data_IF_984771340146
#
_entry.id   IF_984771340146
#
_cell.length_a   1.000
_cell.length_b   1.000
_cell.length_c   1.000
_cell.angle_alpha   90.00
_cell.angle_beta   90.00
_cell.angle_gamma   90.00
#
_symmetry.space_group_name_H-M   'P 1'
#
loop_
_entity.id
_entity.type
_entity.pdbx_description
1 polymer ?
#
# COMPACT_ATOMS: atom_id res chain seq x y z
N UNK A 1 23.72 68.55 -32.35
CA UNK A 1 22.49 69.24 -32.51
C UNK A 1 21.48 68.70 -33.78
N UNK A 2 20.24 68.83 -33.29
CA UNK A 2 19.36 67.92 -33.86
C UNK A 2 19.16 66.84 -33.23
N UNK A 3 17.90 66.37 -32.84
CA UNK A 3 16.51 65.89 -32.91
C UNK A 3 15.86 65.41 -31.57
N UNK A 4 15.04 66.45 -30.97
CA UNK A 4 13.90 65.90 -29.49
C UNK A 4 13.22 65.65 -31.06
N UNK A 5 11.90 64.30 -30.70
CA UNK A 5 10.39 64.70 -30.71
C UNK A 5 10.59 62.65 -30.31
N UNK A 6 9.87 62.40 -29.42
CA UNK A 6 8.50 61.35 -29.61
C UNK A 6 8.58 60.83 -27.80
N UNK A 7 8.04 61.76 -27.00
CA UNK A 7 7.62 61.13 -25.99
C UNK A 7 5.76 59.96 -26.43
N UNK A 8 6.20 58.89 -26.43
CA UNK A 8 5.10 57.99 -26.87
C UNK A 8 5.02 57.18 -25.59
N UNK A 9 3.66 57.07 -24.61
CA UNK A 9 3.15 55.96 -24.26
C UNK A 9 3.63 54.69 -23.86
N UNK A 10 4.12 54.76 -22.35
CA UNK A 10 4.02 53.32 -21.88
C UNK A 10 2.68 53.43 -20.69
N UNK A 11 1.61 54.09 -21.33
CA UNK A 11 0.52 53.67 -20.26
C UNK A 11 0.73 52.39 -19.05
N UNK A 12 0.76 52.43 -18.05
CA UNK A 12 1.54 52.14 -16.71
C UNK A 12 -0.32 50.95 -16.78
N UNK A 13 -0.24 49.70 -18.14
CA UNK A 13 -1.51 48.72 -17.56
C UNK A 13 -0.71 47.76 -16.69
N UNK A 14 -0.58 48.33 -15.62
CA UNK A 14 -0.24 47.47 -14.17
C UNK A 14 -2.10 46.56 -14.04
N UNK A 15 -2.66 46.47 -15.08
CA UNK A 15 -3.25 45.08 -14.77
C UNK A 15 -2.97 43.98 -13.26
N UNK A 16 -3.72 44.17 -12.50
CA UNK A 16 -3.83 43.41 -11.39
C UNK A 16 -3.35 42.20 -11.86
N UNK A 17 -2.50 41.91 -12.18
CA UNK A 17 -2.14 40.16 -12.14
C UNK A 17 -2.39 39.58 -10.69
N UNK A 18 -3.64 39.31 -11.10
CA UNK A 18 -3.84 38.45 -10.36
C UNK A 18 -3.12 37.69 -9.37
N UNK A 19 -3.65 37.91 -7.97
CA UNK A 19 -3.22 36.87 -6.49
C UNK A 19 -3.85 35.60 -7.45
N UNK A 20 -3.67 34.22 -8.60
CA UNK A 20 -3.77 33.43 -8.36
C UNK A 20 -3.42 32.83 -7.30
N UNK A 21 -4.51 32.15 -6.41
CA UNK A 21 -3.85 31.55 -5.35
C UNK A 21 -3.55 29.93 -6.48
N UNK A 22 -2.05 30.10 -6.05
CA UNK A 22 -1.27 28.77 -6.36
C UNK A 22 -1.59 27.58 -5.63
N UNK A 23 -2.17 27.68 -4.81
CA UNK A 23 -2.80 26.91 -3.88
C UNK A 23 -4.23 26.64 -3.48
N UNK A 24 -5.00 25.55 -4.61
CA UNK A 24 -6.22 25.23 -4.16
C UNK A 24 -6.26 24.81 -3.01
N UNK A 25 -6.52 25.77 -1.67
CA UNK A 25 -7.03 25.21 -0.40
C UNK A 25 -8.22 25.04 -0.63
N UNK A 26 -8.85 24.05 -0.16
CA UNK A 26 -10.63 23.21 -0.42
C UNK A 26 -11.41 24.28 0.34
N UNK A 27 -12.44 24.46 -0.58
CA UNK A 27 -13.36 25.97 -0.24
C UNK A 27 -13.95 25.01 1.35
N UNK A 28 -14.34 25.91 1.96
CA UNK A 28 -14.57 25.71 3.67
C UNK A 28 -16.15 24.61 2.94
N UNK A 29 -16.60 25.27 2.16
CA UNK A 29 -18.06 24.49 2.17
C UNK A 29 -18.06 23.34 1.30
N UNK A 30 -16.82 22.72 1.10
CA UNK A 30 -16.55 21.18 0.49
C UNK A 30 -17.07 20.16 1.32
N UNK A 31 -17.95 19.49 0.63
CA UNK A 31 -18.37 18.04 1.46
C UNK A 31 -17.51 16.85 1.20
N UNK A 32 -16.86 16.51 0.06
CA UNK A 32 -16.01 15.23 -0.27
C UNK A 32 -14.63 15.86 -0.30
N UNK A 33 -13.80 15.08 -0.26
CA UNK A 33 -12.28 15.31 -0.72
C UNK A 33 -11.91 16.67 0.60
N UNK A 34 -12.26 15.81 1.54
CA UNK A 34 -11.98 16.71 2.90
C UNK A 34 -10.21 15.95 3.34
N UNK A 35 -9.42 15.67 3.76
CA UNK A 35 -8.27 15.63 4.69
C UNK A 35 -8.65 14.09 5.64
N UNK A 36 -8.48 13.34 5.41
CA UNK A 36 -8.63 11.98 6.35
C UNK A 36 -8.07 12.46 7.86
N UNK A 37 -9.30 12.24 8.83
CA UNK A 37 -8.93 12.65 9.98
C UNK A 37 -8.91 11.01 10.79
N UNK A 38 -7.18 10.48 10.47
CA UNK A 38 -6.58 8.96 11.00
C UNK A 38 -7.06 8.61 12.02
N UNK A 39 -7.43 9.95 13.19
CA UNK A 39 -7.65 9.42 14.12
C UNK A 39 -9.27 8.84 14.68
N UNK A 40 -9.79 9.37 13.42
CA UNK A 40 -11.59 9.17 13.44
C UNK A 40 -12.03 7.65 12.74
N UNK A 41 -10.73 7.60 11.79
CA UNK A 41 -11.17 6.29 10.84
C UNK A 41 -11.65 5.27 11.16
N UNK A 42 -12.69 4.49 11.06
CA UNK A 42 -12.88 3.27 11.78
C UNK A 42 -12.01 2.02 11.15
N UNK A 43 -11.03 2.08 10.25
CA UNK A 43 -9.92 1.07 9.90
C UNK A 43 -8.42 0.99 10.77
N UNK A 44 -8.83 1.61 11.54
CA UNK A 44 -7.43 1.77 12.60
C UNK A 44 -8.00 1.57 13.93
N UNK A 45 -7.18 1.02 15.14
CA UNK A 45 -7.29 0.57 15.91
C UNK A 45 -7.21 1.66 17.07
N UNK A 46 -8.12 2.87 17.17
CA UNK A 46 -7.35 3.79 17.47
C UNK A 46 -8.13 3.85 19.65
N UNK A 47 -8.24 2.87 19.91
CA UNK A 47 -8.59 2.39 21.08
C UNK A 47 -7.27 1.05 21.65
N UNK A 48 -7.24 0.85 23.10
CA UNK A 48 -6.69 -0.22 23.36
C UNK A 48 -7.50 -1.98 23.51
N UNK A 49 -8.93 -1.30 23.91
CA UNK A 49 -9.69 -2.38 23.30
C UNK A 49 -10.00 -2.85 21.99
N UNK A 50 -10.19 -2.05 21.29
CA UNK A 50 -10.60 -2.30 19.88
C UNK A 50 -9.22 -2.58 19.23
N UNK A 51 -8.24 -3.18 19.68
CA UNK A 51 -6.62 -3.26 19.31
C UNK A 51 -7.03 -4.92 19.33
N UNK A 52 -7.15 -5.18 21.26
CA UNK A 52 -7.22 -6.58 21.52
C UNK A 52 -8.76 -6.96 21.17
N UNK A 53 -9.86 -6.70 20.51
CA UNK A 53 -10.54 -7.28 19.91
C UNK A 53 -10.05 -7.61 18.69
N UNK A 54 -9.86 -6.47 17.69
CA UNK A 54 -9.47 -7.12 16.07
C UNK A 54 -8.49 -7.92 16.31
N UNK A 55 -7.97 -7.89 16.93
CA UNK A 55 -6.46 -8.86 16.92
C UNK A 55 -6.32 -10.42 17.77
N UNK A 56 -7.67 -10.63 18.36
CA UNK A 56 -7.84 -11.47 19.28
C UNK A 56 -6.83 -11.91 20.61
N UNK A 57 -6.62 -10.72 21.01
CA UNK A 57 -5.47 -10.73 21.90
C UNK A 57 -6.48 -10.81 23.57
N UNK A 58 -5.71 -11.24 24.24
CA UNK A 58 -6.28 -11.12 25.63
C UNK A 58 -6.07 -9.97 26.73
N UNK A 59 -7.14 -9.70 27.08
CA UNK A 59 -7.23 -8.38 28.02
C UNK A 59 -6.38 -7.76 28.70
N UNK A 60 -5.32 -8.41 28.92
CA UNK A 60 -3.89 -7.44 29.71
C UNK A 60 -2.57 -8.26 28.38
N UNK A 61 -3.41 -8.30 27.03
CA UNK A 61 -2.15 -7.79 25.97
C UNK A 61 -1.66 -6.40 26.21
N UNK A 62 -0.06 -6.16 26.52
CA UNK A 62 0.52 -5.04 26.40
C UNK A 62 0.61 -4.57 24.56
N UNK A 63 0.03 -3.02 24.58
CA UNK A 63 -0.65 -2.66 22.88
C UNK A 63 0.35 -0.73 23.30
N UNK A 64 0.86 -0.54 22.28
CA UNK A 64 1.70 0.23 22.80
C UNK A 64 1.20 1.33 21.17
N UNK A 65 0.82 2.66 21.38
CA UNK A 65 0.34 3.65 20.57
C UNK A 65 1.30 3.96 19.48
N UNK A 66 1.17 3.40 17.99
CA UNK A 66 2.72 3.40 17.05
C UNK A 66 2.31 4.24 15.50
N UNK A 67 2.80 4.36 14.93
CA UNK A 67 3.18 4.61 13.37
C UNK A 67 3.19 3.98 12.75
N UNK A 68 3.42 4.00 11.32
CA UNK A 68 3.53 2.30 10.49
C UNK A 68 5.16 2.42 10.37
N UNK A 69 5.50 3.19 10.26
CA UNK A 69 7.35 3.16 9.79
C UNK A 69 7.78 2.60 11.67
N UNK A 70 7.26 3.17 12.91
CA UNK A 70 7.70 2.41 14.05
C UNK A 70 7.58 0.89 14.21
N UNK A 71 6.23 0.50 13.63
CA UNK A 71 5.20 -1.09 13.39
C UNK A 71 6.36 -1.64 12.66
N UNK A 72 6.62 -1.40 11.53
CA UNK A 72 7.60 -1.84 10.63
C UNK A 72 9.00 -1.90 10.95
N UNK A 73 9.50 -0.93 12.07
CA UNK A 73 10.43 -1.39 13.10
C UNK A 73 10.84 -2.61 13.90
N UNK A 74 9.23 -1.86 14.75
CA UNK A 74 8.72 -3.75 15.71
C UNK A 74 9.02 -4.97 14.97
N UNK A 75 8.84 -5.06 14.38
CA UNK A 75 8.62 -6.22 13.43
C UNK A 75 9.98 -6.58 12.60
N UNK A 76 10.49 -5.66 12.27
CA UNK A 76 11.99 -6.23 12.12
C UNK A 76 12.64 -6.64 13.41
N UNK A 77 12.93 -5.33 14.19
CA UNK A 77 13.37 -5.78 15.51
C UNK A 77 12.84 -7.14 16.32
N UNK A 78 11.70 -7.65 16.05
CA UNK A 78 11.37 -9.38 16.59
C UNK A 78 12.13 -10.04 15.58
N UNK A 79 12.00 -10.00 14.66
CA UNK A 79 12.23 -10.66 13.65
C UNK A 79 14.22 -11.01 14.02
N UNK A 80 14.95 -10.01 14.18
CA UNK A 80 16.38 -9.88 13.89
C UNK A 80 16.74 -10.44 15.88
N UNK A 81 15.63 -10.68 16.54
CA UNK A 81 16.12 -11.26 17.99
C UNK A 81 15.18 -12.35 18.24
N UNK A 82 14.39 -12.77 17.24
CA UNK A 82 14.00 -14.08 17.26
C UNK A 82 14.90 -15.23 16.77
N UNK A 83 15.39 -14.91 15.62
CA UNK A 83 15.87 -15.41 14.57
C UNK A 83 17.50 -15.01 14.30
N UNK A 84 18.59 -15.47 13.98
CA UNK A 84 19.75 -15.29 14.25
C UNK A 84 20.07 -15.49 12.68
N UNK A 85 18.88 -15.87 11.86
CA UNK A 85 19.48 -16.19 10.38
C UNK A 85 18.90 -15.15 9.46
N UNK A 86 18.19 -14.33 10.02
CA UNK A 86 17.62 -12.62 9.85
C UNK A 86 18.75 -11.85 9.29
N UNK A 87 18.49 -11.22 8.29
CA UNK A 87 19.82 -10.20 7.70
C UNK A 87 18.90 -8.57 7.72
N UNK A 88 19.27 -7.79 7.91
CA UNK A 88 18.52 -6.44 7.07
C UNK A 88 19.35 -5.83 6.33
N UNK A 89 19.22 -5.45 5.12
CA UNK A 89 20.42 -4.69 4.30
C UNK A 89 20.04 -4.19 2.80
N UNK A 90 20.38 -2.71 2.39
CA UNK A 90 19.90 -2.13 1.48
C UNK A 90 20.62 -0.86 1.80
N UNK A 91 20.39 -0.03 0.99
CA UNK A 91 20.93 1.52 0.80
C UNK A 91 20.08 2.20 1.70
N UNK A 92 21.32 3.15 2.78
CA UNK A 92 21.07 3.75 3.91
C UNK A 92 20.39 3.05 5.29
N UNK A 93 20.30 1.89 5.55
CA UNK A 93 19.50 1.03 6.33
C UNK A 93 20.27 1.34 7.32
N UNK A 94 21.55 1.60 7.51
CA UNK A 94 22.66 0.82 8.66
C UNK A 94 22.31 2.23 9.92
N UNK A 95 22.14 3.43 9.56
CA UNK A 95 21.66 4.82 10.21
C UNK A 95 20.28 4.69 10.69
N UNK A 96 19.31 3.85 10.61
CA UNK A 96 17.98 4.02 9.85
C UNK A 96 17.25 3.63 8.84
N UNK A 97 17.72 4.29 8.01
CA UNK A 97 16.93 4.29 6.63
C UNK A 97 16.53 5.46 6.15
N UNK A 98 15.96 5.88 5.29
CA UNK A 98 15.63 7.19 4.78
C UNK A 98 13.87 7.44 5.50
N UNK A 99 13.55 6.73 5.83
CA UNK A 99 11.96 6.64 6.64
C UNK A 99 12.64 6.27 7.51
N UNK A 100 13.63 6.15 8.27
CA UNK A 100 13.78 5.70 9.67
C UNK A 100 12.89 4.59 10.23
N UNK A 101 12.69 3.49 8.91
CA UNK A 101 12.01 1.82 9.22
C UNK A 101 12.99 0.97 10.12
N UNK A 102 14.31 1.07 9.93
CA UNK A 102 14.91 0.59 10.30
C UNK A 102 16.77 1.29 11.84
N UNK A 103 15.73 2.27 12.13
CA UNK A 103 16.45 3.24 13.36
C UNK A 103 16.48 2.53 14.46
N UNK A 104 17.51 1.96 15.02
CA UNK A 104 18.85 1.40 16.16
C UNK A 104 19.18 0.21 16.12
N UNK A 105 18.56 -0.66 14.86
CA UNK A 105 18.87 -2.00 14.66
C UNK A 105 20.09 -2.07 14.34
N UNK A 106 21.08 -1.09 13.82
CA UNK A 106 22.22 -1.60 13.92
C UNK A 106 23.49 -1.77 15.50
N UNK A 107 22.54 -0.86 16.44
CA UNK A 107 23.77 -0.41 17.34
C UNK A 107 23.13 -1.87 18.26
N UNK A 108 21.71 -2.31 18.35
CA UNK A 108 21.38 -3.64 18.60
C UNK A 108 22.07 -4.70 18.16
N UNK A 109 22.00 -4.92 16.77
CA UNK A 109 22.29 -6.33 16.62
C UNK A 109 23.52 -6.73 15.19
N UNK A 110 24.27 -5.39 15.32
CA UNK A 110 25.69 -5.51 15.02
C UNK A 110 25.76 -5.21 13.36
N UNK A 111 26.26 -4.64 12.87
CA UNK A 111 26.86 -4.04 11.72
C UNK A 111 26.88 -5.65 10.73
N UNK A 112 27.20 -6.88 10.99
CA UNK A 112 26.70 -8.18 10.64
C UNK A 112 25.72 -8.51 10.18
N UNK A 113 24.70 -7.88 11.27
CA UNK A 113 22.93 -8.83 10.38
C UNK A 113 22.07 -7.37 10.02
N UNK A 114 23.00 -5.77 10.21
CA UNK A 114 22.02 -4.87 9.32
C UNK A 114 22.97 -3.82 8.76
N UNK A 115 23.40 -4.05 7.91
CA UNK A 115 23.91 -2.80 7.21
C UNK A 115 23.98 -2.92 5.96
N UNK A 116 24.60 -1.62 5.00
CA UNK A 116 24.77 -0.74 4.17
C UNK A 116 25.02 -1.95 2.67
N UNK A 117 24.21 -1.80 2.07
CA UNK A 117 24.73 -2.09 0.47
C UNK A 117 25.37 -1.25 -0.04
N UNK A 118 26.03 -1.10 -1.28
CA UNK A 118 26.35 -0.14 -2.63
C UNK A 118 25.01 -0.51 -3.14
N UNK A 119 25.09 1.02 -3.87
CA UNK A 119 24.16 1.73 -4.71
C UNK A 119 23.89 0.66 -6.12
N UNK A 120 22.62 -0.11 -5.73
CA UNK A 120 22.28 -1.12 -7.04
C UNK A 120 21.86 -2.11 -6.29
N UNK A 121 20.35 -1.75 -6.95
CA UNK A 121 19.13 -2.85 -6.32
C UNK A 121 19.19 -4.42 -7.08
N UNK A 122 19.70 -4.60 -7.96
CA UNK A 122 19.73 -5.82 -8.41
C UNK A 122 21.01 -6.74 -8.00
N UNK A 123 22.03 -6.16 -7.37
CA UNK A 123 22.94 -6.28 -6.33
C UNK A 123 22.14 -6.99 -5.27
N UNK A 124 21.65 -5.84 -4.76
CA UNK A 124 20.34 -6.23 -3.22
C UNK A 124 19.77 -7.64 -3.58
N UNK A 125 19.16 -7.09 -4.46
CA UNK A 125 18.16 -8.60 -4.99
C UNK A 125 18.98 -9.99 -4.72
N UNK A 126 19.37 -9.64 -5.38
CA UNK A 126 20.93 -10.83 -6.11
C UNK A 126 21.22 -11.50 -4.87
N UNK A 127 22.28 -10.47 -3.91
CA UNK A 127 22.53 -10.82 -2.80
C UNK A 127 21.61 -11.79 -1.37
N UNK A 128 20.45 -11.16 -1.68
CA UNK A 128 19.07 -11.63 -1.15
C UNK A 128 19.03 -13.31 -1.49
N UNK A 129 19.10 -13.28 -2.43
CA UNK A 129 18.63 -14.22 -3.23
C UNK A 129 19.47 -15.66 -2.77
N UNK A 130 20.93 -15.16 -2.87
CA UNK A 130 22.07 -16.15 -2.25
C UNK A 130 21.62 -16.21 -0.75
N UNK A 131 21.75 -15.48 -0.40
CA UNK A 131 21.40 -15.65 1.41
C UNK A 131 20.84 -16.73 1.57
N UNK A 132 19.26 -16.48 0.88
CA UNK A 132 18.03 -17.49 1.23
C UNK A 132 18.25 -18.64 1.17
N UNK A 133 18.93 -18.98 -0.57
CA UNK A 133 19.36 -20.12 -1.22
C UNK A 133 20.33 -21.13 -0.19
N UNK A 134 21.03 -20.00 0.86
CA UNK A 134 22.14 -20.63 1.63
C UNK A 134 20.94 -20.82 3.40
N UNK A 135 20.09 -20.49 3.52
CA UNK A 135 18.87 -20.74 4.36
C UNK A 135 19.05 -19.29 5.64
N UNK A 136 19.44 -18.48 5.10
CA UNK A 136 19.19 -17.48 5.91
C UNK A 136 17.93 -16.63 5.79
N UNK A 137 17.34 -15.47 6.18
CA UNK A 137 15.75 -15.13 5.92
C UNK A 137 16.30 -13.40 5.90
N UNK A 138 16.78 -13.01 4.77
CA UNK A 138 17.58 -11.93 4.33
C UNK A 138 16.32 -10.59 4.10
N UNK A 139 16.21 -10.13 4.61
CA UNK A 139 15.23 -8.58 4.59
C UNK A 139 15.75 -7.39 3.71
N UNK A 140 16.08 -7.39 2.24
CA UNK A 140 16.05 -6.36 1.04
C UNK A 140 15.27 -5.05 1.32
N UNK A 141 16.20 -3.85 1.81
CA UNK A 141 15.18 -2.88 1.64
C UNK A 141 15.81 -2.27 0.11
N UNK A 142 14.71 -2.07 -0.53
CA UNK A 142 14.54 -1.19 -1.89
C UNK A 142 14.25 0.51 -1.71
N UNK A 143 15.16 1.47 -1.52
CA UNK A 143 14.65 2.40 -1.12
C UNK A 143 13.02 3.07 -1.75
N UNK A 144 12.71 2.94 -2.77
CA UNK A 144 11.87 3.13 -3.13
C UNK A 144 11.18 2.04 -4.87
N UNK A 145 9.58 2.00 -3.85
CA UNK A 145 9.16 0.70 -5.68
C UNK A 145 9.85 0.97 -6.66
N UNK A 146 9.62 2.76 -6.54
CA UNK A 146 9.94 3.45 -7.90
C UNK A 146 11.59 2.82 -8.91
N UNK A 147 12.53 2.36 -7.96
CA UNK A 147 13.85 1.60 -7.56
C UNK A 147 14.09 0.47 -8.22
N UNK A 148 12.90 -0.36 -8.20
CA UNK A 148 12.69 -1.94 -7.83
C UNK A 148 12.98 -2.89 -9.33
N UNK A 149 12.98 -1.29 -10.65
CA UNK A 149 13.11 -2.02 -11.58
C UNK A 149 14.37 -2.91 -12.51
N UNK A 150 15.73 -2.10 -11.70
CA UNK A 150 17.17 -2.78 -12.04
C UNK A 150 17.20 -3.75 -11.41
N UNK A 151 16.26 -4.72 -10.61
CA UNK A 151 16.14 -6.01 -9.98
C UNK A 151 14.97 -6.69 -10.26
N UNK A 152 14.34 -6.59 -11.16
CA UNK A 152 13.14 -6.88 -12.02
C UNK A 152 13.44 -8.33 -11.82
N UNK A 153 14.62 -8.54 -13.08
CA UNK A 153 15.17 -9.99 -13.44
C UNK A 153 15.32 -10.82 -12.60
N UNK A 154 16.07 -10.65 -11.38
CA UNK A 154 16.37 -10.98 -9.83
C UNK A 154 14.75 -11.64 -9.84
N UNK A 155 13.99 -10.93 -9.46
CA UNK A 155 12.72 -11.08 -8.71
C UNK A 155 12.12 -12.11 -9.94
N UNK A 156 12.00 -11.79 -10.81
CA UNK A 156 10.80 -12.71 -11.81
C UNK A 156 11.63 -14.30 -12.33
N UNK A 157 12.90 -14.10 -12.88
CA UNK A 157 13.50 -15.03 -13.19
C UNK A 157 14.20 -15.92 -12.13
N UNK A 158 15.25 -15.21 -10.84
CA UNK A 158 15.52 -16.33 -10.18
C UNK A 158 14.91 -16.50 -8.99
N UNK A 159 14.24 -15.08 -8.56
CA UNK A 159 13.74 -15.51 -6.87
C UNK A 159 12.37 -16.22 -6.67
N UNK A 160 11.37 -15.70 -7.72
CA UNK A 160 9.85 -16.21 -7.90
C UNK A 160 10.29 -18.12 -8.54
N UNK A 161 11.37 -18.30 -9.05
CA UNK A 161 11.11 -19.95 -9.85
C UNK A 161 11.92 -20.27 -9.52
N UNK A 162 12.97 -20.28 -8.18
CA UNK A 162 13.89 -20.75 -7.48
C UNK A 162 13.69 -22.05 -6.51
N UNK A 163 12.22 -22.30 -6.05
CA UNK A 163 11.74 -23.73 -5.80
C UNK A 163 11.40 -24.29 -6.84
N UNK A 164 10.56 -23.79 -7.45
CA UNK A 164 10.20 -24.48 -9.02
C UNK A 164 11.42 -25.31 -9.88
N UNK A 165 12.73 -24.01 -10.01
CA UNK A 165 13.75 -24.91 -10.70
C UNK A 165 14.71 -26.30 -9.85
N UNK A 166 14.55 -25.86 -8.68
CA UNK A 166 15.30 -27.07 -7.95
C UNK A 166 14.62 -28.09 -7.36
N UNK A 167 13.18 -28.49 -7.15
CA UNK A 167 12.62 -29.36 -8.03
C UNK A 167 13.01 -30.42 -6.05
N UNK A 168 13.40 -31.53 -6.33
CA UNK A 168 13.80 -32.63 -5.66
C UNK A 168 14.80 -32.33 -4.78
N UNK A 169 15.41 -30.79 -5.24
CA UNK A 169 16.85 -30.41 -4.11
C UNK A 169 16.69 -30.18 -3.23
N UNK A 170 15.26 -29.65 -2.53
CA UNK A 170 15.00 -28.79 -1.77
C UNK A 170 15.55 -27.51 -1.24
N UNK A 171 16.22 -27.21 -2.65
CA UNK A 171 16.11 -25.33 -2.65
C UNK A 171 15.40 -24.39 -2.62
N UNK A 172 15.24 -23.85 -1.55
CA UNK A 172 14.33 -22.71 -1.81
C UNK A 172 15.14 -21.07 -1.39
N UNK A 173 14.26 -20.01 -1.27
CA UNK A 173 14.64 -18.82 -1.10
C UNK A 173 13.11 -18.07 0.11
N UNK A 174 12.98 -19.00 0.61
CA UNK A 174 11.54 -18.76 1.64
C UNK A 174 12.31 -17.79 2.96
N UNK A 175 11.19 -17.27 3.20
CA UNK A 175 11.90 -15.64 4.51
C UNK A 175 12.72 -14.72 3.48
N UNK A 176 12.70 -14.75 2.36
CA UNK A 176 13.53 -14.19 1.57
C UNK A 176 12.26 -12.59 1.64
N UNK A 177 12.13 -11.05 2.66
CA UNK A 177 11.51 -10.18 1.68
C UNK A 177 12.26 -9.21 1.39
N UNK A 178 11.55 -8.70 -0.24
CA UNK A 178 11.80 -7.28 -0.45
C UNK A 178 11.06 -6.35 -0.24
N UNK A 179 11.53 -5.95 0.78
CA UNK A 179 10.46 -4.80 1.07
C UNK A 179 10.49 -3.27 0.44
N UNK A 180 9.55 -2.23 0.43
CA UNK A 180 9.75 -1.05 -0.28
C UNK A 180 8.75 -0.25 -0.13
N UNK A 181 8.81 1.05 0.11
CA UNK A 181 8.19 2.20 0.11
C UNK A 181 7.54 2.45 -1.18
N UNK A 182 6.23 2.36 -1.31
CA UNK A 182 5.51 2.61 -2.18
C UNK A 182 4.34 3.47 -2.58
N UNK A 183 3.36 4.03 -3.34
CA UNK A 183 2.60 4.61 -3.56
C UNK A 183 2.61 6.08 -3.50
N UNK A 184 1.77 6.88 -3.71
CA UNK A 184 1.57 8.24 -3.86
C UNK A 184 1.79 9.00 -2.42
N UNK A 185 2.45 9.82 -2.63
CA UNK A 185 2.84 10.99 -1.23
C UNK A 185 2.83 12.49 -1.15
N UNK A 186 2.12 13.19 -2.13
CA UNK A 186 1.38 14.38 -2.24
C UNK A 186 2.15 15.08 -3.63
N UNK A 187 3.59 14.81 -3.65
CA UNK A 187 4.38 15.26 -4.33
C UNK A 187 5.55 14.56 -4.81
N UNK A 188 5.69 13.07 -5.14
CA UNK A 188 6.32 12.59 -5.44
C UNK A 188 6.89 12.41 -6.82
N UNK A 189 5.73 12.91 -8.22
CA UNK A 189 6.09 12.72 -9.06
C UNK A 189 6.27 11.27 -9.63
N UNK A 190 7.10 11.38 -10.68
CA UNK A 190 6.79 10.16 -11.56
C UNK A 190 8.20 9.09 -10.66
N UNK A 191 8.98 9.13 -10.17
CA UNK A 191 9.64 8.18 -9.34
C UNK A 191 10.13 8.44 -7.64
N UNK A 192 8.82 8.54 -7.04
CA UNK A 192 8.16 8.26 -5.78
C UNK A 192 7.16 8.30 -5.46
N UNK A 193 6.38 7.88 -6.27
CA UNK A 193 4.96 7.27 -6.32
C UNK A 193 4.43 6.37 -7.25
N UNK A 194 4.89 5.21 -7.42
CA UNK A 194 4.54 4.10 -8.20
C UNK A 194 4.12 3.02 -7.17
N UNK A 195 3.29 2.20 -7.46
CA UNK A 195 2.71 1.21 -7.45
C UNK A 195 2.66 0.38 -8.10
N UNK A 196 3.99 -0.64 -8.66
CA UNK A 196 3.86 -1.79 -9.34
C UNK A 196 3.57 -2.97 -9.01
N UNK A 197 2.52 -3.45 -8.31
CA UNK A 197 1.99 -4.49 -7.45
C UNK A 197 2.07 -5.35 -9.00
N UNK A 198 0.63 -4.77 -9.63
CA UNK A 198 0.61 -5.46 -10.75
C UNK A 198 1.31 -6.48 -11.72
N UNK A 199 3.03 -5.76 -11.52
CA UNK A 199 3.81 -6.45 -12.59
C UNK A 199 4.43 -7.40 -11.44
N UNK A 200 4.49 -7.73 -10.50
CA UNK A 200 4.71 -9.16 -9.96
C UNK A 200 3.27 -10.05 -9.34
N UNK A 201 2.76 -9.44 -9.57
CA UNK A 201 1.14 -10.20 -9.45
C UNK A 201 1.01 -11.46 -10.30
N UNK A 202 1.85 -11.12 -11.83
CA UNK A 202 1.70 -11.95 -12.93
C UNK A 202 2.47 -13.12 -12.68
N UNK A 203 3.26 -13.06 -11.88
CA UNK A 203 4.75 -13.90 -11.95
C UNK A 203 4.34 -14.79 -10.55
N UNK A 204 4.05 -15.85 -10.71
CA UNK A 204 4.41 -17.25 -9.54
C UNK A 204 5.33 -17.63 -9.12
N UNK A 205 4.91 -18.52 -7.96
CA UNK A 205 6.27 -18.54 -6.92
C UNK A 205 6.99 -17.11 -6.09
N UNK A 206 5.82 -16.37 -6.08
CA UNK A 206 6.38 -15.19 -4.86
C UNK A 206 4.82 -14.50 -4.26
N UNK A 207 5.09 -14.10 -3.19
CA UNK A 207 3.41 -13.35 -2.47
C UNK A 207 4.21 -11.72 -2.88
N UNK A 208 2.80 -11.43 -3.12
CA UNK A 208 2.98 -9.43 -3.37
C UNK A 208 2.07 -9.17 -1.97
N UNK A 209 2.23 -8.37 -1.17
CA UNK A 209 1.48 -7.78 0.10
C UNK A 209 1.70 -6.27 0.49
N UNK A 210 0.43 -5.71 1.01
CA UNK A 210 0.63 -4.17 0.92
C UNK A 210 -0.21 -3.90 1.79
N UNK A 211 0.05 -3.93 3.42
CA UNK A 211 -0.51 -3.50 4.67
C UNK A 211 -1.50 -1.85 4.52
N UNK A 212 -2.51 -1.70 5.38
CA UNK A 212 -3.33 -0.75 5.12
C UNK A 212 -2.38 0.55 6.43
N UNK A 213 -2.15 -0.36 7.65
CA UNK A 213 -2.29 -0.12 9.20
C UNK A 213 -0.67 -0.70 9.49
N UNK A 214 -0.71 0.57 10.91
CA UNK A 214 0.73 -0.27 11.49
C UNK A 214 0.32 -1.85 12.13
N UNK A 215 -0.86 -1.93 12.74
CA UNK A 215 -0.54 -3.48 12.94
C UNK A 215 -0.63 -4.21 12.31
N UNK A 216 -1.17 -4.28 10.68
CA UNK A 216 -1.33 -5.13 9.71
C UNK A 216 0.52 -5.14 9.14
N UNK A 217 0.86 -3.78 9.31
CA UNK A 217 2.34 -4.02 8.66
C UNK A 217 3.41 -5.01 9.95
N UNK A 218 3.09 -4.32 11.16
CA UNK A 218 4.08 -5.84 12.15
C UNK A 218 3.48 -6.99 11.40
N UNK A 219 2.48 -7.52 11.65
CA UNK A 219 1.61 -8.52 11.48
C UNK A 219 1.95 -9.63 10.73
N UNK A 220 1.85 -8.73 9.56
CA UNK A 220 2.11 -9.07 8.10
C UNK A 220 4.03 -9.54 7.43
N UNK A 221 4.63 -8.32 8.07
CA UNK A 221 6.16 -8.12 7.78
C UNK A 221 6.51 -9.49 8.85
N UNK A 222 5.86 -9.37 10.26
CA UNK A 222 6.46 -10.81 10.51
C UNK A 222 6.38 -12.01 10.38
N UNK A 223 4.68 -12.09 9.59
CA UNK A 223 4.67 -13.50 9.22
C UNK A 223 5.61 -13.62 7.67
N UNK A 224 6.15 -12.99 6.98
CA UNK A 224 6.79 -12.72 5.94
C UNK A 224 8.12 -13.04 5.93
N UNK A 225 8.31 -12.43 7.18
CA UNK A 225 9.97 -12.94 7.59
C UNK A 225 10.05 -14.53 7.69
N UNK A 226 9.12 -14.66 9.40
CA UNK A 226 9.77 -15.84 9.92
C UNK A 226 8.09 -17.12 9.90
N UNK A 227 7.69 -16.59 8.81
CA UNK A 227 6.85 -18.14 8.78
C UNK A 227 6.22 -18.09 6.86
N UNK A 228 6.35 -17.78 5.98
CA UNK A 228 6.61 -17.47 4.76
C UNK A 228 7.35 -18.31 3.98
N UNK A 229 7.29 -19.14 3.39
CA UNK A 229 7.91 -20.73 2.71
C UNK A 229 8.42 -19.99 1.25
N UNK A 230 7.73 -18.81 0.62
CA UNK A 230 7.62 -18.44 -0.50
C UNK A 230 8.41 -16.87 -0.54
N UNK A 231 9.35 -16.22 -1.47
CA UNK A 231 9.44 -14.57 -1.17
C UNK A 231 8.82 -13.97 -1.48
N UNK A 232 8.67 -12.64 -0.39
CA UNK A 232 7.64 -11.89 -0.25
C UNK A 232 8.36 -10.20 -1.48
N UNK A 233 7.55 -9.68 -1.89
CA UNK A 233 7.38 -8.28 -2.21
C UNK A 233 6.36 -7.76 -0.75
N UNK A 234 7.29 -6.99 -0.37
CA UNK A 234 6.17 -6.31 0.99
C UNK A 234 6.03 -4.82 0.95
N UNK A 235 5.30 -4.32 0.28
CA UNK A 235 4.82 -3.25 -0.31
C UNK A 235 4.19 -2.17 0.68
N UNK A 236 5.08 -0.93 1.28
CA UNK A 236 5.03 0.00 2.24
C UNK A 236 4.14 1.18 1.88
N UNK A 237 3.02 1.90 2.08
CA UNK A 237 2.41 2.53 1.38
C UNK A 237 3.19 3.87 2.12
N UNK A 238 3.95 4.82 1.68
CA UNK A 238 4.86 5.46 2.40
C UNK A 238 4.46 6.83 3.11
N UNK A 239 3.26 7.19 2.51
CA UNK A 239 2.09 8.25 2.73
C UNK A 239 1.75 7.67 4.10
N UNK A 240 1.56 6.71 4.44
CA UNK A 240 0.85 6.19 5.95
C UNK A 240 1.98 6.60 6.63
N UNK A 241 3.62 6.20 6.52
CA UNK A 241 4.16 5.70 8.09
C UNK A 241 4.46 6.90 8.59
N UNK A 242 3.88 8.06 8.74
CA UNK A 242 3.83 8.93 9.78
C UNK A 242 2.03 9.67 9.82
N UNK A 243 1.58 8.86 9.19
CA UNK A 243 -0.09 9.38 9.07
C UNK A 243 -1.07 8.46 9.83
N UNK A 244 -0.90 7.19 9.11
CA UNK A 244 -1.54 6.26 10.01
C UNK A 244 -0.96 6.34 11.78
N UNK A 245 -1.62 5.58 13.02
CA UNK A 245 -1.13 5.75 13.64
C UNK A 245 -2.56 4.52 14.94
N UNK A 246 -1.98 3.55 15.31
CA UNK A 246 -3.03 2.87 15.86
C UNK A 246 -2.29 2.14 16.96
N UNK A 247 -2.99 1.42 18.25
CA UNK A 247 -2.84 0.49 19.36
C UNK A 247 -2.10 -0.75 18.54
N UNK A 248 -0.99 -1.44 18.70
CA UNK A 248 -0.06 -2.33 17.62
C UNK A 248 0.26 -3.38 19.14
N UNK A 249 0.18 -4.83 19.15
CA UNK A 249 0.70 -5.37 20.28
C UNK A 249 2.20 -5.02 20.12
N UNK A 250 2.77 -5.13 21.44
CA UNK A 250 3.66 -5.10 21.89
C UNK A 250 4.69 -6.39 21.71
N UNK A 251 4.05 -7.44 22.15
CA UNK A 251 4.25 -9.06 21.92
C UNK A 251 4.33 -8.89 20.33
N UNK A 252 5.42 -10.43 19.72
CA UNK A 252 4.96 -10.79 18.73
C UNK A 252 3.84 -10.93 18.37
N UNK A 253 3.37 -11.06 17.21
CA UNK A 253 2.08 -11.56 16.51
C UNK A 253 2.54 -11.84 14.88
N UNK A 254 1.74 -12.64 14.41
CA UNK A 254 1.12 -12.78 12.82
C UNK A 254 0.34 -12.63 12.33
N UNK A 255 0.11 -12.55 11.22
CA UNK A 255 -1.39 -12.40 10.23
C UNK A 255 -1.23 -13.35 9.16
N UNK A 256 -2.19 -14.00 9.05
CA UNK A 256 -2.17 -14.65 7.70
C UNK A 256 -1.90 -13.60 6.19
N UNK A 257 -0.91 -14.19 5.66
CA UNK A 257 -0.59 -13.35 4.42
C UNK A 257 -1.95 -13.48 3.49
N UNK A 258 -2.46 -14.34 2.96
CA UNK A 258 -2.91 -14.50 2.11
C UNK A 258 -4.68 -14.51 2.45
N UNK A 259 -4.99 -13.87 3.37
CA UNK A 259 -6.25 -13.82 4.39
C UNK A 259 -6.92 -12.03 3.42
N UNK A 260 -7.84 -11.87 2.86
CA UNK A 260 -8.51 -10.64 2.97
C UNK A 260 -9.22 -10.20 4.68
N UNK A 261 -9.68 -9.02 4.54
CA UNK A 261 -10.17 -8.53 5.54
C UNK A 261 -11.42 -7.52 5.43
N UNK A 262 -12.82 -8.58 6.14
CA UNK A 262 -13.63 -7.38 6.08
C UNK A 262 -13.91 -6.23 7.21
N UNK A 263 -13.80 -5.25 6.61
CA UNK A 263 -13.66 -4.35 7.60
C UNK A 263 -15.06 -3.49 8.23
N UNK A 264 -15.72 -3.47 7.24
CA UNK A 264 -17.11 -3.46 7.38
C UNK A 264 -17.77 -4.11 6.71
N UNK A 265 -19.27 -4.96 7.15
CA UNK A 265 -20.40 -5.42 6.86
C UNK A 265 -21.34 -4.80 5.97
N UNK A 266 -21.74 -5.35 4.76
CA UNK A 266 -22.77 -4.32 4.01
C UNK A 266 -23.49 -5.45 3.39
N UNK A 267 -24.63 -4.75 2.43
CA UNK A 267 -25.40 -5.81 2.05
C UNK A 267 -25.80 -5.38 0.45
N UNK A 268 -25.29 -4.08 0.06
CA UNK A 268 -25.83 -3.56 -1.17
C UNK A 268 -24.71 -3.61 -2.48
N UNK A 269 -23.79 -3.21 -2.02
CA UNK A 269 -22.52 -3.36 -2.78
C UNK A 269 -21.13 -3.46 -1.94
N UNK A 270 -20.36 -4.33 -2.80
CA UNK A 270 -18.81 -4.42 -1.96
C UNK A 270 -17.86 -3.56 -2.65
N UNK A 271 -17.18 -2.86 -1.75
CA UNK A 271 -16.16 -2.61 -2.20
C UNK A 271 -15.03 -3.16 -1.75
N UNK A 272 -14.09 -2.90 -2.51
CA UNK A 272 -12.51 -3.74 -3.02
C UNK A 272 -11.21 -3.21 -2.85
N UNK A 273 -10.73 -2.88 -1.79
CA UNK A 273 -9.17 -2.08 -1.75
C UNK A 273 -8.27 -2.59 -1.30
N UNK A 274 -6.87 -1.72 -0.89
CA UNK A 274 -6.17 -2.12 -0.28
C UNK A 274 -4.96 -1.02 -0.20
N UNK A 275 -4.16 -0.83 0.68
CA UNK A 275 -3.12 0.13 1.04
C UNK A 275 -3.97 1.43 1.31
N UNK A 276 -3.62 2.69 0.78
CA UNK A 276 -4.16 3.74 1.19
C UNK A 276 -5.52 4.27 1.02
N UNK A 277 -5.91 3.87 -0.26
CA UNK A 277 -6.69 3.63 -1.07
C UNK A 277 -8.18 3.44 -0.44
N UNK A 278 -7.91 2.64 0.95
CA UNK A 278 -9.11 1.80 2.13
C UNK A 278 -9.51 3.27 2.52
N UNK A 279 -8.83 4.04 3.21
CA UNK A 279 -8.67 5.26 3.85
C UNK A 279 -10.05 6.62 2.71
N UNK A 280 -9.86 6.42 1.68
CA UNK A 280 -10.43 6.91 0.85
C UNK A 280 -12.13 6.08 0.28
N UNK A 281 -11.97 4.96 -0.06
CA UNK A 281 -13.10 4.44 0.03
C UNK A 281 -14.01 4.47 1.66
N UNK A 282 -13.56 4.35 2.23
CA UNK A 282 -13.94 4.10 4.18
C UNK A 282 -14.52 5.49 4.32
N UNK A 283 -13.80 7.03 3.37
CA UNK A 283 -14.50 8.01 3.69
C UNK A 283 -15.69 8.16 2.73
N UNK A 284 -15.88 7.47 1.63
CA UNK A 284 -16.77 7.45 -0.07
C UNK A 284 -18.01 6.82 0.71
N UNK A 285 -17.86 5.58 1.10
CA UNK A 285 -18.90 4.66 1.89
C UNK A 285 -19.49 5.41 2.74
N UNK A 286 -19.36 6.20 3.70
CA UNK A 286 -20.12 6.71 4.59
C UNK A 286 -20.61 8.16 3.95
N UNK A 287 -19.69 8.79 3.19
CA UNK A 287 -20.57 9.75 2.44
C UNK A 287 -21.98 9.75 1.87
N UNK A 288 -21.84 8.14 1.20
CA UNK A 288 -22.66 8.13 0.03
C UNK A 288 -23.87 7.31 1.09
N UNK A 289 -23.40 6.65 1.89
CA UNK A 289 -24.56 6.13 2.84
C UNK A 289 -25.66 7.29 3.42
N UNK A 290 -24.66 8.37 4.12
CA UNK A 290 -25.51 9.58 5.09
C UNK A 290 -26.60 10.18 4.03
N UNK A 291 -26.04 9.53 2.83
CA UNK A 291 -27.22 10.38 1.62
C UNK A 291 -28.25 9.96 0.98
N UNK A 292 -28.15 8.22 0.61
CA UNK A 292 -29.11 7.19 0.70
C UNK A 292 -29.51 6.52 1.91
N UNK A 293 -30.72 6.72 2.42
CA UNK A 293 -31.16 5.91 3.33
C UNK A 293 -31.33 4.31 3.27
N UNK A 294 -30.63 3.64 4.20
CA UNK A 294 -30.59 2.30 4.11
C UNK A 294 -29.92 1.61 3.27
N UNK A 295 -28.95 2.05 2.42
CA UNK A 295 -27.41 1.72 1.40
C UNK A 295 -26.31 1.31 2.84
N UNK A 296 -25.92 0.30 2.48
CA UNK A 296 -24.67 -0.08 3.60
C UNK A 296 -24.11 -0.73 2.53
N UNK A 297 -22.99 -0.55 2.74
CA UNK A 297 -21.42 -0.74 1.58
C UNK A 297 -20.37 -1.58 2.22
N UNK A 298 -20.50 -2.76 1.88
CA UNK A 298 -19.09 -3.65 2.33
C UNK A 298 -17.76 -2.67 2.04
N UNK A 299 -17.10 -2.85 2.83
CA UNK A 299 -15.71 -2.52 2.87
C UNK A 299 -14.81 -3.99 3.25
N UNK A 300 -14.03 -4.06 2.04
CA UNK A 300 -12.91 -4.83 2.42
C UNK A 300 -11.19 -4.67 1.50
N UNK A 301 -10.42 -5.10 2.59
CA UNK A 301 -8.88 -5.24 2.59
C UNK A 301 -8.01 -6.37 1.78
N UNK A 302 -7.93 -6.19 0.74
CA UNK A 302 -7.29 -7.00 0.19
C UNK A 302 -5.86 -7.85 0.98
N UNK A 303 -5.31 -7.30 1.60
CA UNK A 303 -4.32 -7.26 2.15
C UNK A 303 -3.04 -7.83 1.15
N UNK A 304 -3.24 -8.96 0.91
CA UNK A 304 -2.64 -9.96 -0.48
C UNK A 304 -3.11 -9.10 -1.42
N UNK A 305 -1.96 -8.96 -2.30
CA UNK A 305 -2.22 -8.63 -3.88
C UNK A 305 -2.05 -10.16 -4.59
N UNK A 306 -0.96 -10.69 -4.59
CA UNK A 306 -0.93 -12.28 -4.46
C UNK A 306 -0.33 -13.22 -3.88
N UNK A 307 -0.92 -14.16 -3.47
CA UNK A 307 -2.35 -15.00 -3.84
C UNK A 307 -2.95 -13.85 -3.33
N UNK A 308 -3.97 -14.20 -4.20
CA UNK A 308 -5.14 -12.92 -3.06
C UNK A 308 -6.56 -13.53 -3.03
N UNK A 309 -7.31 -13.38 -0.96
CA UNK A 309 -8.25 -14.32 -1.26
C UNK A 309 -9.33 -13.90 -1.92
N UNK A 310 -9.66 -14.94 -3.25
CA UNK A 310 -11.11 -14.84 -4.01
C UNK A 310 -11.92 -14.89 -3.33
N UNK A 311 -11.63 -16.38 -2.08
CA UNK A 311 -13.21 -16.95 -1.83
C UNK A 311 -14.10 -15.42 -1.20
N UNK A 312 -13.57 -15.19 0.08
CA UNK A 312 -13.87 -13.81 0.62
C UNK A 312 -14.75 -12.62 -0.41
N UNK A 313 -13.65 -12.42 -1.69
CA UNK A 313 -14.69 -11.81 -2.19
C UNK A 313 -15.96 -12.42 -3.15
N UNK A 314 -15.60 -13.19 -3.71
CA UNK A 314 -16.73 -14.19 -4.04
C UNK A 314 -17.99 -14.39 -3.46
N UNK A 315 -17.91 -14.55 -2.05
CA UNK A 315 -18.75 -14.77 -1.29
C UNK A 315 -19.35 -13.09 -1.09
N UNK A 316 -18.88 -12.27 -0.53
CA UNK A 316 -19.12 -10.77 -0.85
C UNK A 316 -19.63 -10.64 -1.61
N UNK A 317 -19.45 -10.76 -3.07
CA UNK A 317 -20.09 -9.94 -3.93
C UNK A 317 -21.50 -11.06 -4.14
N UNK A 318 -21.44 -12.52 -4.11
CA UNK A 318 -22.78 -12.71 -3.81
C UNK A 318 -23.55 -12.48 -3.24
N UNK A 319 -23.15 -12.48 -1.81
CA UNK A 319 -24.21 -11.35 -0.92
C UNK A 319 -25.03 -10.05 -1.76
N UNK A 320 -23.64 -9.29 -2.05
CA UNK A 320 -24.05 -7.71 -2.48
C UNK A 320 -24.84 -7.71 -3.45
N UNK A 321 -24.53 -8.62 -4.99
CA UNK A 321 -24.53 -8.28 -6.15
C UNK A 321 -24.17 -6.97 -6.77
N UNK A 322 -23.26 -6.61 -6.36
CA UNK A 322 -22.56 -5.01 -6.62
C UNK A 322 -20.97 -5.16 -6.66
N UNK A 323 -19.96 -4.87 -7.32
CA UNK A 323 -18.89 -4.63 -6.83
C UNK A 323 -17.92 -3.61 -7.51
N UNK A 324 -17.47 -2.72 -6.50
CA UNK A 324 -16.26 -1.55 -6.98
C UNK A 324 -14.98 -1.92 -6.20
N UNK A 325 -13.99 -2.14 -7.43
CA UNK A 325 -12.68 -2.06 -7.25
C UNK A 325 -11.52 -1.16 -7.36
N UNK A 326 -11.05 -0.21 -6.09
CA UNK A 326 -10.43 0.74 -6.42
C UNK A 326 -8.59 0.36 -6.01
N UNK A 327 -8.07 1.17 -6.94
CA UNK A 327 -6.63 1.12 -6.14
C UNK A 327 -5.75 2.68 -6.97
N UNK A 328 -4.43 2.57 -6.30
CA UNK A 328 -3.47 3.59 -6.95
C UNK A 328 -3.08 3.40 -8.21
N UNK A 329 -2.84 2.11 -8.56
CA UNK A 329 -1.95 1.88 -9.63
C UNK A 329 -3.09 2.01 -11.22
N UNK A 330 -2.33 2.09 -12.30
CA UNK A 330 -2.89 2.63 -13.32
C UNK A 330 -4.37 1.51 -13.61
N UNK A 331 -5.33 2.42 -14.26
CA UNK A 331 -6.35 1.50 -14.76
C UNK A 331 -6.01 0.25 -15.58
N UNK A 332 -4.65 0.08 -16.83
CA UNK A 332 -4.40 -0.72 -17.70
C UNK A 332 -3.99 -2.03 -17.17
N UNK A 333 -4.13 -3.09 -16.79
CA UNK A 333 -3.66 -4.13 -16.15
C UNK A 333 -3.37 -4.06 -14.51
N UNK A 334 -3.91 -3.25 -13.96
CA UNK A 334 -3.72 -2.88 -12.94
C UNK A 334 -4.78 -4.50 -11.80
N UNK A 335 -4.32 -4.68 -10.95
CA UNK A 335 -4.92 -5.75 -9.72
C UNK A 335 -6.14 -5.82 -9.82
N UNK A 336 -7.10 -4.49 -10.33
CA UNK A 336 -8.63 -4.54 -10.45
C UNK A 336 -9.33 -5.57 -11.79
N UNK A 337 -8.13 -5.47 -12.45
CA UNK A 337 -8.86 -5.74 -14.34
C UNK A 337 -8.96 -7.53 -13.30
N UNK A 338 -7.76 -8.11 -13.10
CA UNK A 338 -7.91 -9.80 -12.36
C UNK A 338 -9.06 -10.00 -11.72
N UNK A 339 -9.46 -9.09 -10.30
CA UNK A 339 -10.20 -9.09 -9.66
C UNK A 339 -11.63 -8.92 -10.41
N UNK A 340 -11.90 -8.08 -11.22
CA UNK A 340 -13.16 -7.62 -11.61
C UNK A 340 -13.47 -9.11 -12.81
N UNK A 341 -12.41 -9.45 -13.42
CA UNK A 341 -12.48 -11.18 -14.15
C UNK A 341 -12.85 -11.95 -13.14
N UNK A 342 -12.78 -12.32 -12.65
CA UNK A 342 -12.73 -12.95 -11.54
C UNK A 342 -14.23 -13.11 -10.70
N UNK A 343 -14.71 -11.81 -10.26
CA UNK A 343 -15.97 -11.91 -10.02
C UNK A 343 -16.89 -12.12 -10.96
N UNK A 344 -16.48 -11.80 -12.09
CA UNK A 344 -17.63 -11.58 -13.45
C UNK A 344 -17.39 -13.20 -13.35
N UNK A 345 -16.82 -13.53 -13.77
CA UNK A 345 -16.40 -16.02 -13.54
C UNK A 345 -17.37 -16.26 -12.70
N UNK A 346 -17.09 -15.81 -11.47
CA UNK A 346 -17.12 -16.52 -10.01
C UNK A 346 -18.86 -16.11 -9.95
N UNK A 347 -19.26 -14.78 -9.80
CA UNK A 347 -20.30 -14.65 -9.39
C UNK A 347 -21.21 -13.97 -10.68
N UNK A 348 -21.25 -14.66 -11.87
CA UNK A 348 -21.96 -13.97 -13.17
C UNK A 348 -23.96 -13.51 -13.04
N UNK A 349 -24.08 -14.97 -12.52
CA UNK A 349 -25.82 -14.69 -12.48
C UNK A 349 -26.00 -14.31 -11.25
N UNK A 350 -25.18 -13.38 -10.14
CA UNK A 350 -25.95 -12.53 -9.28
C UNK A 350 -25.27 -11.00 -9.01
N UNK A 351 -24.49 -10.66 -10.22
CA UNK A 351 -24.45 -8.99 -10.31
C UNK A 351 -25.44 -8.58 -11.49
N UNK A 352 -25.49 -7.63 -10.66
CA UNK A 352 -27.12 -6.23 -11.05
C UNK A 352 -26.20 -5.49 -11.72
N UNK A 353 -24.49 -5.14 -11.71
CA UNK A 353 -24.03 -4.22 -12.41
C UNK A 353 -22.89 -4.54 -12.88
N UNK A 354 -22.36 -4.68 -13.80
CA UNK A 354 -20.88 -4.21 -14.34
C UNK A 354 -19.60 -3.69 -12.88
N UNK A 355 -18.86 -5.17 -12.94
CA UNK A 355 -18.14 -4.32 -12.31
C UNK A 355 -16.91 -3.16 -12.29
N UNK A 356 -17.35 -2.10 -11.22
CA UNK A 356 -16.59 -0.67 -11.88
C UNK A 356 -15.01 -0.72 -11.33
N UNK A 357 -14.36 -0.25 -11.61
CA UNK A 357 -13.24 0.00 -11.33
C UNK A 357 -12.75 1.51 -11.16
N UNK A 358 -12.06 2.01 -10.19
CA UNK A 358 -11.76 3.35 -9.95
C UNK A 358 -10.38 3.56 -9.20
N UNK A 359 -9.65 4.18 -10.63
CA UNK A 359 -8.12 3.68 -10.43
C UNK A 359 -7.40 4.90 -11.00
N UNK A 360 -5.99 4.85 -10.61
CA UNK A 360 -5.49 5.90 -11.57
C UNK A 360 -5.71 6.33 -13.11
N UNK A 361 -5.03 7.41 -13.68
CA UNK A 361 -5.24 6.94 -14.92
C UNK A 361 -4.23 6.35 -15.70
N UNK A 362 -3.93 6.07 -16.87
CA UNK A 362 -3.46 6.01 -17.44
C UNK A 362 -1.78 6.80 -18.20
N UNK A 363 -1.88 7.22 -16.96
CA UNK A 363 -0.81 8.49 -17.36
C UNK A 363 0.52 8.36 -16.01
N UNK A 364 1.71 9.02 -16.65
CA UNK A 364 2.63 9.00 -14.88
C UNK A 364 2.41 9.80 -13.97
N UNK A 365 2.43 9.50 -12.65
CA UNK A 365 2.23 9.95 -11.67
C UNK A 365 2.57 11.84 -12.04
N UNK A 366 1.49 12.61 -12.25
CA UNK A 366 2.35 13.83 -12.01
C UNK A 366 2.77 14.77 -10.98
N UNK A 367 3.83 15.58 -11.13
CA UNK A 367 3.85 16.51 -9.83
C UNK A 367 2.72 17.99 -9.28
N UNK A 368 2.72 18.22 -10.12
CA UNK A 368 1.27 19.45 -9.79
C UNK A 368 0.18 19.09 -9.80
N UNK A 369 -0.30 17.84 -10.90
CA UNK A 369 -1.11 17.47 -10.86
C UNK A 369 -1.66 16.10 -10.70
N UNK A 370 -0.71 15.85 -9.11
CA UNK A 370 -0.86 14.87 -8.74
C UNK A 370 -2.67 14.14 -8.05
N UNK A 371 -3.02 15.10 -7.67
CA UNK A 371 -4.53 15.00 -7.02
C UNK A 371 -5.77 15.10 -8.29
N UNK A 372 -5.42 15.42 -9.54
CA UNK A 372 -6.21 14.86 -10.57
C UNK A 372 -5.47 13.44 -11.05
N UNK A 373 -5.26 12.67 -11.19
CA UNK A 373 -4.61 11.30 -11.50
C UNK A 373 -5.15 10.12 -10.43
N UNK A 374 -4.30 10.24 -9.02
CA UNK A 374 -5.01 9.10 -8.26
C UNK A 374 -6.44 9.48 -7.83
N UNK A 375 -7.47 8.24 -7.74
CA UNK A 375 -8.67 7.88 -7.45
C UNK A 375 -8.75 8.75 -5.73
N UNK A 376 -9.82 9.83 -6.04
CA UNK A 376 -9.78 10.39 -4.65
C UNK A 376 -11.67 9.93 -4.29
N UNK A 377 -11.86 10.75 -3.26
CA UNK A 377 -12.78 10.41 -2.50
C UNK A 377 -14.19 10.86 -3.38
N UNK A 378 -14.28 11.91 -4.12
CA UNK A 378 -15.19 12.39 -4.92
C UNK A 378 -15.56 11.40 -6.15
N UNK A 379 -14.06 11.03 -7.15
CA UNK A 379 -14.42 9.53 -7.51
C UNK A 379 -14.92 8.22 -7.64
N UNK A 380 -14.17 8.08 -5.87
CA UNK A 380 -14.97 6.77 -5.62
C UNK A 380 -15.95 6.68 -4.81
N UNK A 381 -17.06 7.92 -4.40
CA UNK A 381 -18.60 8.18 -4.45
C UNK A 381 -19.10 8.14 -5.53
N UNK A 382 -18.79 9.23 -6.49
CA UNK A 382 -19.67 8.80 -8.11
C UNK A 382 -19.82 7.27 -8.84
N UNK A 383 -18.40 6.91 -8.49
CA UNK A 383 -18.72 5.41 -8.61
C UNK A 383 -19.17 4.62 -8.26
N UNK A 384 -19.35 4.53 -6.82
CA UNK A 384 -20.38 4.26 -6.44
C UNK A 384 -22.00 4.14 -6.27
N UNK A 385 -22.08 5.42 -6.90
CA UNK A 385 -23.52 6.21 -6.87
C UNK A 385 -24.19 5.25 -8.91
N UNK A 386 -22.94 5.18 -9.88
CA UNK A 386 -23.00 5.24 -10.69
C UNK A 386 -23.57 3.09 -10.82
N UNK A 387 -22.61 2.61 -10.09
CA UNK A 387 -23.06 1.23 -10.15
C UNK A 387 -24.39 0.50 -9.18
N UNK A 388 -24.77 1.64 -8.27
CA UNK A 388 -26.30 1.78 -7.56
C UNK A 388 -27.62 2.06 -8.74
N UNK A 389 -26.77 2.75 -9.25
CA UNK A 389 -28.17 3.62 -10.51
C UNK A 389 -27.97 2.54 -11.83
N UNK A 390 -27.04 1.74 -11.88
CA UNK A 390 -27.38 0.62 -12.89
C UNK A 390 -28.43 -0.15 -13.28
#
# INVERSE_FOLDING_TARGET
MMLSTLSRSVRKSRRALCLQRRYASTPTSTKLNRPIDFKKTPILHCSEAAARSALALTEDAAVDWQNLHSAVNSSLHHALKTDETVLLFGEDVAFGGVFRCSKGLTDEFGSSRVFNTPLCEQGIVGFAIGCAAEGMKPVAEIQFADYIFPAFDQIVNEAAKFRFREGGTGGQCGGLVIRMPCGSVGHGALYHSQSPEALFSHVPGMRVVMPRSPAQAKGLLTASILESDDPVIFMEPKILYRAAEEFVPRDPFSLPLDRADVLKEGKDLTLISYGQPLYLCAAASEAVEKEIKGLSVELIDLRAIYPWDRETILKSVNKTGRAVVVHESMFNAGVGAEVAATIQEGAFLRLEAPVARITSWTTHSPLAFEKFNFPDITRIYDGIKRTLEF
#
